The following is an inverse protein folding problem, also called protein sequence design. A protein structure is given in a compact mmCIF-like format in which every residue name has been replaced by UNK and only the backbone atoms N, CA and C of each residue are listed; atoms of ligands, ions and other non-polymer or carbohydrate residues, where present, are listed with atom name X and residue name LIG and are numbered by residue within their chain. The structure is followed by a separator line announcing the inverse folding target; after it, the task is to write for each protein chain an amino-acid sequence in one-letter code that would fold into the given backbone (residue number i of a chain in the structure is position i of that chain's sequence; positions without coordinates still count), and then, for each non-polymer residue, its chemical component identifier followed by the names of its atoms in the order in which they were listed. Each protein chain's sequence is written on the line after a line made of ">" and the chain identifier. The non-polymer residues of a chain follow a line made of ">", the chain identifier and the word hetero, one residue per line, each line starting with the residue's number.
data_IF_603835973215
#
_entry.id   IF_603835973215
#
_cell.length_a   1.000
_cell.length_b   1.000
_cell.length_c   1.000
_cell.angle_alpha   90.00
_cell.angle_beta   90.00
_cell.angle_gamma   90.00
#
_symmetry.space_group_name_H-M   'P 1'
#
loop_
_entity.id
_entity.type
_entity.pdbx_description
1 polymer ?
#
# COMPACT_ATOMS: atom_id res chain seq x y z
N UNK A 1 23.77 -19.72 1.49
CA UNK A 1 24.05 -19.13 0.53
C UNK A 1 25.28 -19.29 -0.01
N UNK A 2 25.72 -19.01 -1.30
CA UNK A 2 26.79 -19.31 -2.58
C UNK A 2 28.46 -18.88 -1.93
N UNK A 3 29.52 -19.60 -1.59
CA UNK A 3 30.80 -18.89 -1.52
C UNK A 3 31.03 -17.54 -2.66
N UNK A 4 30.87 -17.87 -3.75
CA UNK A 4 31.02 -17.26 -5.10
C UNK A 4 29.86 -16.77 -5.98
N UNK A 5 29.95 -15.58 -6.49
CA UNK A 5 28.53 -15.62 -7.43
C UNK A 5 29.37 -15.01 -9.18
N UNK A 6 29.20 -15.55 -9.88
CA UNK A 6 29.74 -14.66 -11.11
C UNK A 6 28.67 -13.95 -11.77
N UNK A 7 29.30 -12.65 -11.71
CA UNK A 7 28.68 -11.48 -12.42
C UNK A 7 28.90 -10.81 -13.73
N UNK A 8 29.77 -11.91 -14.28
CA UNK A 8 30.69 -11.20 -16.04
C UNK A 8 29.54 -10.91 -17.01
N UNK A 9 28.28 -11.66 -16.76
CA UNK A 9 27.19 -10.95 -17.96
C UNK A 9 26.07 -10.35 -16.84
N UNK A 10 26.40 -9.46 -15.84
CA UNK A 10 25.53 -8.68 -15.39
C UNK A 10 25.52 -7.20 -16.11
N UNK A 11 24.46 -6.81 -15.99
CA UNK A 11 23.78 -5.73 -16.41
C UNK A 11 23.38 -4.66 -15.40
N UNK A 12 24.15 -3.58 -15.32
CA UNK A 12 23.41 -2.45 -13.75
C UNK A 12 22.31 -1.75 -14.45
N UNK A 13 21.45 -1.92 -13.34
CA UNK A 13 20.09 -1.53 -13.49
C UNK A 13 18.83 -2.08 -14.54
N UNK A 14 19.50 -3.32 -14.87
CA UNK A 14 18.22 -4.40 -15.65
C UNK A 14 17.06 -3.89 -15.05
N UNK A 15 16.86 -4.10 -13.61
CA UNK A 15 15.61 -4.05 -12.92
C UNK A 15 15.15 -2.57 -12.66
N UNK A 16 15.96 -1.64 -12.88
CA UNK A 16 15.89 -0.83 -12.08
C UNK A 16 14.74 0.53 -13.51
N UNK A 17 13.71 0.96 -12.80
CA UNK A 17 12.30 1.95 -13.43
C UNK A 17 12.62 3.00 -12.66
N UNK A 18 13.00 4.25 -13.56
CA UNK A 18 12.80 5.66 -12.59
C UNK A 18 11.41 5.59 -12.55
N UNK A 19 10.92 5.98 -11.79
CA UNK A 19 9.39 6.82 -11.16
C UNK A 19 8.79 5.33 -10.98
N UNK A 20 9.00 4.23 -10.54
CA UNK A 20 7.88 3.45 -10.47
C UNK A 20 6.98 3.89 -9.11
N UNK A 21 6.12 3.15 -9.56
CA UNK A 21 4.99 3.30 -8.04
C UNK A 21 5.23 2.11 -7.74
N UNK A 22 5.50 1.92 -6.38
CA UNK A 22 5.56 0.80 -5.64
C UNK A 22 4.38 0.48 -4.49
N UNK A 23 3.01 -0.78 -5.40
CA UNK A 23 1.94 -0.44 -4.33
C UNK A 23 2.24 -1.53 -3.86
N UNK A 24 2.87 -1.86 -2.59
CA UNK A 24 3.19 -2.82 -1.69
C UNK A 24 2.34 -3.64 -0.83
N UNK A 25 2.03 -4.16 -1.01
CA UNK A 25 0.78 -5.50 -0.30
C UNK A 25 1.16 -5.20 1.34
N UNK A 26 -0.31 -4.70 2.17
CA UNK A 26 -0.17 -5.10 3.43
C UNK A 26 -0.92 -5.82 4.17
N UNK A 27 -0.68 -6.63 4.64
CA UNK A 27 -0.79 -7.44 5.76
C UNK A 27 -1.79 -7.10 7.15
N UNK A 28 -2.92 -7.88 6.75
CA UNK A 28 -3.77 -7.55 7.48
C UNK A 28 -3.38 -8.31 9.35
N UNK A 29 -3.85 -7.78 10.65
CA UNK A 29 -3.77 -8.48 11.42
C UNK A 29 -4.56 -9.67 11.72
N UNK A 30 -4.60 -11.01 12.04
CA UNK A 30 -5.21 -12.09 12.32
C UNK A 30 -6.38 -12.22 12.42
N UNK A 31 -6.55 -11.63 13.49
CA UNK A 31 -8.57 -10.92 13.47
C UNK A 31 -9.12 -10.74 12.57
N UNK A 32 -8.84 -9.43 12.11
CA UNK A 32 -9.45 -9.23 10.85
C UNK A 32 -9.36 -9.88 9.51
N UNK A 33 -8.81 -11.20 9.10
CA UNK A 33 -8.84 -12.02 8.07
C UNK A 33 -9.96 -12.55 8.36
N UNK A 34 -10.68 -12.87 9.17
CA UNK A 34 -12.40 -13.37 9.75
C UNK A 34 -13.20 -12.75 8.77
N UNK A 35 -13.04 -11.53 8.75
CA UNK A 35 -14.36 -10.72 8.30
C UNK A 35 -13.39 -10.09 6.60
N UNK A 36 -12.46 -9.98 6.49
CA UNK A 36 -11.81 -9.98 5.02
C UNK A 36 -11.05 -11.24 4.65
N UNK A 37 -11.46 -11.96 3.98
CA UNK A 37 -10.90 -12.79 3.21
C UNK A 37 -10.03 -12.48 1.75
N UNK A 38 -10.53 -11.01 1.01
CA UNK A 38 -9.35 -10.62 0.18
C UNK A 38 -9.42 -9.10 0.75
N UNK A 39 -8.41 -8.38 -0.49
CA UNK A 39 -8.19 -6.95 -0.64
C UNK A 39 -9.31 -6.60 -1.52
N UNK A 40 -10.37 -6.84 -1.90
CA UNK A 40 -11.36 -6.33 -2.94
C UNK A 40 -12.82 -6.29 -1.48
N UNK A 41 -12.87 -7.32 -0.14
CA UNK A 41 -13.83 -6.95 0.65
C UNK A 41 -13.81 -5.77 1.38
N UNK A 42 -11.66 -5.48 1.57
CA UNK A 42 -10.99 -4.54 2.86
C UNK A 42 -11.83 -3.23 1.65
N UNK A 43 -11.45 -3.00 0.84
CA UNK A 43 -11.57 -1.76 -0.60
C UNK A 43 -12.84 -1.45 -0.66
N UNK A 44 -13.75 -2.69 -0.36
CA UNK A 44 -15.31 -2.40 -0.74
C UNK A 44 -15.60 -1.39 0.39
N UNK A 45 -15.19 -2.20 1.63
CA UNK A 45 -15.76 -1.51 3.27
C UNK A 45 -14.85 0.10 3.29
N UNK A 46 -13.66 0.46 2.89
CA UNK A 46 -13.20 1.36 3.44
C UNK A 46 -13.72 2.84 1.98
N UNK A 47 -14.05 2.13 1.02
CA UNK A 47 -14.71 2.98 0.06
C UNK A 47 -16.36 3.30 0.64
N UNK A 48 -16.68 2.78 0.98
CA UNK A 48 -18.18 2.63 2.07
C UNK A 48 -18.01 4.02 2.71
N UNK A 49 -16.88 4.06 3.65
CA UNK A 49 -16.57 5.18 4.97
C UNK A 49 -16.09 6.66 4.47
N UNK A 50 -15.79 6.58 2.96
CA UNK A 50 -15.07 7.88 2.36
C UNK A 50 -16.19 8.98 2.46
N UNK A 51 -17.48 8.79 1.96
CA UNK A 51 -18.64 9.65 1.70
C UNK A 51 -18.55 10.33 3.40
N UNK A 52 -18.37 10.02 4.23
CA UNK A 52 -18.88 9.58 5.87
C UNK A 52 -17.52 10.84 6.45
N UNK A 53 -16.42 10.18 5.85
CA UNK A 53 -14.66 11.09 5.95
C UNK A 53 -14.87 12.37 5.48
N UNK A 54 -15.58 12.43 3.74
CA UNK A 54 -15.73 13.70 3.40
C UNK A 54 -16.21 14.78 4.12
N UNK A 55 -17.02 14.40 4.60
CA UNK A 55 -18.32 15.65 5.47
C UNK A 55 -17.40 16.02 6.62
N UNK A 56 -16.75 15.32 7.47
CA UNK A 56 -15.57 15.63 8.75
C UNK A 56 -14.62 16.89 8.22
N UNK A 57 -14.10 16.68 6.93
CA UNK A 57 -13.12 17.59 6.38
C UNK A 57 -13.54 18.74 6.54
N UNK A 58 -14.84 19.42 6.32
CA UNK A 58 -15.10 20.80 6.60
C UNK A 58 -15.01 21.61 7.71
N UNK A 59 -15.21 20.52 8.66
CA UNK A 59 -15.13 21.24 10.43
C UNK A 59 -13.41 21.86 10.83
N UNK A 60 -12.68 21.05 10.75
CA UNK A 60 -11.30 21.01 10.81
C UNK A 60 -10.40 21.97 10.11
N UNK A 61 -10.84 22.90 9.11
CA UNK A 61 -10.24 24.00 8.47
C UNK A 61 -10.25 24.99 9.51
N UNK A 62 -11.43 25.51 10.47
CA UNK A 62 -11.51 26.88 11.39
C UNK A 62 -10.63 26.85 12.45
N UNK A 63 -10.05 25.76 12.93
CA UNK A 63 -9.09 26.01 14.15
C UNK A 63 -7.41 26.03 13.54
N UNK A 64 -6.91 27.10 12.83
CA UNK A 64 -5.56 27.35 12.70
C UNK A 64 -5.30 29.06 13.38
N UNK A 65 -5.24 29.18 14.39
CA UNK A 65 -5.12 30.60 14.98
C UNK A 65 -3.54 30.36 15.24
#
# INVERSE_FOLDING_TARGET
>A
MKKEYDFSKGERGKFFRPGVKLNLPVYLEPDLRDYFPDAESVNRALRCLLPLLSSQKAGQSLKKN
#
